data_IF_650217835084
#
_entry.id   IF_650217835084
#
_cell.length_a   1.000
_cell.length_b   1.000
_cell.length_c   1.000
_cell.angle_alpha   90.00
_cell.angle_beta   90.00
_cell.angle_gamma   90.00
#
_symmetry.space_group_name_H-M   'P 1'
#
loop_
_entity.id
_entity.type
_entity.pdbx_description
1 polymer ?
#
# COMPACT_ATOMS: atom_id res chain seq x y z
N UNK A 1 45.76 41.40 -30.28
CA UNK A 1 45.59 40.20 -29.83
C UNK A 1 45.09 39.09 -31.25
N UNK A 2 45.85 38.03 -31.67
CA UNK A 2 45.74 37.52 -32.71
C UNK A 2 45.30 35.94 -32.10
N UNK A 3 43.44 35.69 -32.34
CA UNK A 3 42.99 34.59 -31.95
C UNK A 3 43.66 33.52 -32.49
N UNK A 4 44.41 32.29 -31.78
CA UNK A 4 45.04 31.22 -32.50
C UNK A 4 44.00 30.57 -32.78
N UNK A 5 44.69 29.97 -34.04
CA UNK A 5 43.24 28.63 -34.75
C UNK A 5 43.47 27.40 -33.67
N UNK A 6 42.83 26.62 -33.60
CA UNK A 6 43.29 25.28 -33.13
C UNK A 6 43.39 24.47 -34.15
N UNK A 7 44.78 23.60 -33.88
CA UNK A 7 45.24 22.65 -34.74
C UNK A 7 44.56 20.89 -34.46
N UNK A 8 44.69 20.35 -35.01
CA UNK A 8 44.69 18.98 -34.69
C UNK A 8 44.90 18.17 -33.02
N UNK A 9 46.04 18.81 -32.76
CA UNK A 9 46.44 18.29 -31.60
C UNK A 9 45.85 19.07 -30.43
N UNK A 10 44.77 20.07 -30.38
CA UNK A 10 43.57 20.75 -29.72
C UNK A 10 42.39 19.71 -29.60
N UNK A 11 42.36 18.90 -29.81
CA UNK A 11 41.29 17.94 -30.30
C UNK A 11 41.57 16.82 -29.23
N UNK A 12 41.06 17.01 -28.21
CA UNK A 12 40.82 15.88 -27.01
C UNK A 12 39.46 15.09 -27.39
N UNK A 13 40.18 13.75 -27.72
CA UNK A 13 39.11 12.52 -28.01
C UNK A 13 38.81 11.87 -26.69
N UNK A 14 37.61 12.31 -26.17
CA UNK A 14 37.20 11.56 -25.54
C UNK A 14 37.46 10.35 -24.94
N UNK A 15 37.83 9.68 -24.08
CA UNK A 15 37.62 7.90 -23.77
C UNK A 15 35.91 7.42 -24.43
N UNK A 16 36.08 6.34 -25.26
CA UNK A 16 34.93 5.78 -25.25
C UNK A 16 34.21 5.20 -24.55
N UNK A 17 33.00 5.67 -24.04
CA UNK A 17 32.27 5.02 -23.33
C UNK A 17 32.20 3.83 -23.09
N UNK A 18 33.29 2.99 -22.44
CA UNK A 18 33.33 1.55 -21.69
C UNK A 18 32.57 1.64 -20.97
N UNK A 19 31.39 0.82 -21.18
CA UNK A 19 30.28 0.38 -19.66
C UNK A 19 30.90 -1.23 -20.13
N UNK A 20 31.33 -1.42 -18.73
CA UNK A 20 31.09 -2.48 -18.41
C UNK A 20 30.45 -3.50 -18.85
N UNK A 21 30.94 -4.60 -19.38
CA UNK A 21 29.72 -6.00 -19.92
C UNK A 21 28.88 -6.08 -19.09
N UNK A 22 27.43 -6.26 -18.89
CA UNK A 22 26.90 -6.26 -17.80
C UNK A 22 27.41 -8.27 -17.59
N UNK A 23 27.62 -8.48 -16.67
CA UNK A 23 27.66 -10.01 -16.19
C UNK A 23 26.04 -10.35 -16.67
N UNK A 24 26.50 -11.72 -17.36
CA UNK A 24 25.20 -12.68 -17.86
C UNK A 24 24.48 -13.71 -16.26
N UNK A 25 25.73 -13.92 -15.84
CA UNK A 25 25.46 -14.23 -14.23
C UNK A 25 24.57 -13.77 -13.77
N UNK A 26 23.29 -14.11 -13.93
CA UNK A 26 21.99 -13.63 -12.76
C UNK A 26 22.77 -13.55 -11.19
N UNK A 27 22.61 -12.96 -10.37
CA UNK A 27 23.34 -13.28 -9.23
C UNK A 27 21.68 -14.38 -8.88
N UNK A 28 21.96 -15.47 -8.18
CA UNK A 28 21.27 -16.52 -7.40
C UNK A 28 20.59 -15.90 -6.09
N UNK A 29 19.81 -15.53 -6.01
CA UNK A 29 19.07 -14.52 -4.87
C UNK A 29 18.83 -15.82 -3.52
N UNK A 30 19.58 -16.52 -3.78
CA UNK A 30 19.17 -17.47 -2.82
C UNK A 30 19.09 -17.25 -1.32
N UNK A 31 20.04 -16.53 -1.04
CA UNK A 31 20.01 -15.36 0.24
C UNK A 31 19.44 -14.34 0.40
N UNK A 32 17.81 -14.55 0.12
CA UNK A 32 16.96 -13.50 -0.07
C UNK A 32 15.93 -14.24 1.28
N UNK A 33 15.60 -12.62 1.45
CA UNK A 33 15.08 -12.96 3.39
C UNK A 33 13.49 -12.27 2.85
N UNK A 34 12.55 -12.38 3.57
CA UNK A 34 11.14 -12.62 3.62
C UNK A 34 10.67 -11.06 3.95
N UNK A 35 10.29 -9.77 3.22
CA UNK A 35 9.98 -8.87 3.98
C UNK A 35 8.40 -8.38 3.40
N UNK A 36 7.56 -7.55 4.17
CA UNK A 36 6.63 -6.90 4.30
C UNK A 36 6.52 -5.73 4.02
N UNK A 37 5.71 -5.59 2.33
CA UNK A 37 5.38 -3.96 2.54
C UNK A 37 5.11 -3.41 2.88
N UNK A 38 5.73 -2.21 3.31
CA UNK A 38 4.78 -1.44 4.86
C UNK A 38 4.26 0.12 3.77
N UNK A 39 5.44 0.93 2.88
CA UNK A 39 5.32 2.24 2.14
C UNK A 39 5.76 2.17 0.88
N UNK A 40 4.54 2.45 -0.17
CA UNK A 40 5.57 2.53 -1.93
C UNK A 40 5.59 4.46 -1.90
N UNK A 41 6.75 5.15 -1.81
CA UNK A 41 6.93 5.87 -2.29
C UNK A 41 7.93 6.48 -3.16
N UNK A 42 7.39 6.42 -4.52
CA UNK A 42 7.96 6.95 -5.91
C UNK A 42 9.69 6.22 -5.92
N UNK A 43 9.30 4.93 -5.71
CA UNK A 43 10.60 3.93 -6.31
C UNK A 43 11.26 3.64 -4.74
N UNK A 44 10.84 4.53 -3.72
CA UNK A 44 11.24 3.57 -2.39
C UNK A 44 10.24 2.62 -2.17
N UNK A 45 10.26 2.06 -1.22
CA UNK A 45 9.48 1.22 -0.43
C UNK A 45 9.92 0.68 1.06
N UNK A 46 9.29 1.07 2.01
CA UNK A 46 9.59 0.48 3.29
C UNK A 46 9.35 -0.97 3.37
N UNK A 47 10.30 -1.66 3.99
CA UNK A 47 9.76 -3.06 3.86
C UNK A 47 9.78 -3.15 5.40
N UNK A 48 9.00 -4.03 6.21
CA UNK A 48 8.86 -4.97 7.60
C UNK A 48 9.58 -6.23 7.46
N UNK A 49 10.84 -6.65 8.14
CA UNK A 49 11.16 -8.34 8.25
C UNK A 49 10.70 -8.88 9.01
N UNK A 50 11.41 -9.79 9.60
CA UNK A 50 10.10 -10.79 10.18
C UNK A 50 10.91 -10.54 11.99
N UNK A 51 12.29 -9.52 11.94
CA UNK A 51 12.98 -9.36 13.47
C UNK A 51 11.72 -8.20 13.86
N UNK A 52 10.90 -7.50 12.81
CA UNK A 52 10.04 -6.34 12.90
C UNK A 52 11.21 -5.14 12.70
N UNK A 53 12.53 -5.32 11.85
CA UNK A 53 13.35 -4.18 11.52
C UNK A 53 12.61 -3.65 10.14
N UNK A 54 12.86 -2.16 9.97
CA UNK A 54 12.32 -2.01 8.88
C UNK A 54 13.40 -1.47 8.03
N UNK A 55 13.47 -1.50 6.90
CA UNK A 55 14.53 -1.70 5.48
C UNK A 55 14.22 -1.14 4.64
N UNK A 56 14.86 -0.09 3.99
CA UNK A 56 14.27 1.14 2.97
C UNK A 56 14.84 -0.03 1.34
N UNK A 57 13.88 -0.28 0.96
CA UNK A 57 14.12 -1.02 -0.02
C UNK A 57 13.80 -0.45 -1.78
N UNK A 58 14.58 -0.81 -2.84
CA UNK A 58 14.14 -0.12 -4.42
C UNK A 58 14.18 -1.72 -5.39
N UNK A 59 12.93 -0.92 -6.14
CA UNK A 59 12.20 -2.89 -6.83
C UNK A 59 13.25 -2.95 -7.99
N UNK A 60 12.99 -4.38 -8.01
CA UNK A 60 14.71 -4.63 -9.27
C UNK A 60 13.44 -3.88 -10.41
N UNK A 61 14.30 -3.72 -11.62
CA UNK A 61 14.04 -3.06 -12.59
C UNK A 61 12.99 -4.01 -13.84
N UNK A 62 12.88 -5.56 -13.36
CA UNK A 62 12.84 -6.96 -13.78
C UNK A 62 11.36 -6.99 -13.67
N UNK A 63 10.93 -6.54 -12.18
CA UNK A 63 9.40 -6.44 -11.72
C UNK A 63 8.67 -6.04 -12.47
N UNK A 64 9.18 -4.70 -13.18
CA UNK A 64 7.73 -4.19 -14.45
C UNK A 64 6.76 -3.03 -13.64
N UNK A 65 6.52 -2.34 -13.98
CA UNK A 65 5.84 -1.02 -13.52
C UNK A 65 4.39 -1.62 -12.19
N UNK A 66 4.47 -0.95 -11.41
CA UNK A 66 3.48 -1.08 -10.15
C UNK A 66 3.29 -2.77 -9.94
N UNK A 67 4.43 -2.96 -10.13
CA UNK A 67 4.57 -4.59 -9.23
C UNK A 67 4.48 -4.69 -7.96
N UNK A 68 4.65 -3.68 -7.28
CA UNK A 68 5.11 -3.63 -5.62
C UNK A 68 3.78 -3.12 -5.28
N UNK A 69 3.15 -3.13 -4.33
CA UNK A 69 1.75 -2.53 -3.54
C UNK A 69 2.40 -2.45 -1.89
N UNK A 70 1.51 -1.73 -1.71
CA UNK A 70 1.11 -2.10 -0.12
C UNK A 70 0.79 -3.66 0.19
N UNK A 71 1.26 -3.96 1.52
CA UNK A 71 0.98 -5.35 1.97
C UNK A 71 1.47 -6.54 1.13
N UNK A 72 2.25 -6.56 -0.09
CA UNK A 72 3.24 -7.07 -0.61
C UNK A 72 4.17 -8.06 0.26
N UNK A 73 4.04 -9.26 0.15
CA UNK A 73 5.11 -9.80 0.94
C UNK A 73 5.85 -9.79 -0.25
N UNK A 74 7.60 -9.82 -0.06
CA UNK A 74 8.42 -9.48 -1.12
C UNK A 74 9.50 -10.43 -0.84
N UNK A 75 10.37 -10.62 -1.61
CA UNK A 75 11.83 -11.21 -0.90
C UNK A 75 13.14 -10.04 -1.49
N UNK A 76 13.60 -9.60 -0.32
CA UNK A 76 14.77 -8.68 -0.57
C UNK A 76 16.05 -9.14 -0.28
N UNK A 77 17.21 -8.93 -0.79
CA UNK A 77 18.72 -8.82 -0.90
C UNK A 77 19.31 -7.51 -0.73
N UNK A 78 20.48 -7.56 -0.04
CA UNK A 78 21.39 -6.77 -0.01
C UNK A 78 21.59 -5.94 1.51
N UNK A 79 21.75 -4.87 1.46
CA UNK A 79 21.83 -4.71 2.92
C UNK A 79 20.73 -4.34 3.51
N UNK A 80 19.85 -4.75 4.64
CA UNK A 80 19.21 -5.20 5.38
C UNK A 80 19.14 -4.55 6.63
N UNK A 81 20.10 -4.30 7.31
CA UNK A 81 20.40 -3.39 8.72
C UNK A 81 20.06 -2.26 9.23
N UNK A 82 18.85 -2.20 8.26
CA UNK A 82 18.28 -0.66 8.91
C UNK A 82 18.53 0.37 8.98
N UNK A 83 20.25 0.56 8.90
CA UNK A 83 20.91 1.61 9.27
C UNK A 83 20.55 2.99 8.18
N UNK A 84 20.92 4.35 9.02
CA UNK A 84 21.13 5.45 7.89
C UNK A 84 21.95 5.27 6.77
N UNK A 85 21.54 5.05 5.37
CA UNK A 85 21.55 4.81 4.23
C UNK A 85 22.00 3.25 3.93
N UNK A 86 21.52 2.08 4.89
CA UNK A 86 20.93 1.10 3.87
C UNK A 86 20.07 1.12 3.17
N UNK A 87 20.50 -0.14 1.83
CA UNK A 87 19.54 -0.12 1.15
C UNK A 87 19.38 -1.63 0.02
N UNK A 88 18.83 -1.90 0.60
CA UNK A 88 18.24 -3.28 -0.29
C UNK A 88 16.92 -3.18 -1.24
N UNK A 89 17.23 -4.16 -2.28
CA UNK A 89 16.84 -4.79 -3.21
C UNK A 89 15.61 -5.70 -3.44
N UNK A 90 14.29 -5.55 -3.89
CA UNK A 90 13.73 -6.08 -3.99
C UNK A 90 13.21 -6.78 -4.91
N UNK A 91 13.34 -8.23 -5.08
CA UNK A 91 14.05 -9.48 -6.31
C UNK A 91 12.67 -10.10 -6.81
N UNK A 92 11.77 -10.43 -5.71
CA UNK A 92 10.77 -10.98 -6.16
C UNK A 92 9.49 -10.19 -5.13
N UNK A 93 8.15 -10.72 -5.51
CA UNK A 93 6.80 -10.21 -5.00
C UNK A 93 6.25 -11.93 -5.04
N UNK A 94 5.95 -12.17 -3.82
CA UNK A 94 5.48 -13.78 -3.46
C UNK A 94 3.83 -13.38 -3.52
N UNK A 95 3.50 -14.71 -3.89
CA UNK A 95 1.56 -14.44 -4.44
C UNK A 95 0.77 -14.35 -3.83
N UNK A 96 -0.12 -13.55 -4.28
CA UNK A 96 -0.90 -12.22 -3.40
C UNK A 96 -2.06 -13.39 -2.41
N UNK A 97 -2.42 -13.04 -1.33
CA UNK A 97 -3.59 -13.99 -0.76
C UNK A 97 -4.92 -13.32 -1.19
N UNK A 98 -5.37 -12.29 -1.62
CA UNK A 98 -6.30 -11.49 -1.72
C UNK A 98 -5.47 -9.74 -2.18
N UNK A 99 -6.16 -9.10 -3.06
CA UNK A 99 -6.02 -7.70 -3.54
C UNK A 99 -6.80 -6.89 -3.69
N UNK A 100 -6.77 -5.84 -3.44
CA UNK A 100 -7.71 -4.33 -3.72
C UNK A 100 -7.00 -3.53 -5.18
N UNK A 101 -8.22 -3.59 -5.89
CA UNK A 101 -7.85 -2.93 -7.30
C UNK A 101 -8.47 -2.10 -7.31
N UNK A 102 -8.09 -0.57 -7.87
CA UNK A 102 -9.03 0.42 -8.69
C UNK A 102 -8.72 0.50 -9.96
N UNK A 103 -9.75 0.52 -10.87
CA UNK A 103 -10.03 1.71 -12.23
C UNK A 103 -9.67 2.76 -12.23
N UNK A 104 -8.60 2.86 -12.97
CA UNK A 104 -8.21 4.23 -13.29
C UNK A 104 -8.78 5.15 -14.63
N UNK A 105 -9.22 4.36 -15.82
CA UNK A 105 -9.71 4.50 -16.99
C UNK A 105 -10.99 5.12 -16.95
N UNK A 106 -11.73 6.18 -17.32
CA UNK A 106 -13.07 6.33 -18.06
C UNK A 106 -13.75 4.99 -18.64
N UNK A 107 -12.92 4.16 -19.33
CA UNK A 107 -12.53 3.02 -20.47
C UNK A 107 -12.86 1.58 -19.68
N UNK A 108 -12.38 1.62 -18.49
CA UNK A 108 -12.55 0.14 -17.53
C UNK A 108 -11.25 -0.42 -18.17
N UNK A 109 -10.48 -0.17 -18.82
CA UNK A 109 -9.57 -0.80 -19.62
C UNK A 109 -8.07 -1.50 -18.16
N UNK A 110 -7.92 -0.57 -17.75
CA UNK A 110 -6.90 -1.08 -16.47
C UNK A 110 -6.94 -0.89 -15.13
N UNK A 111 -7.15 -1.96 -14.73
CA UNK A 111 -7.18 -2.04 -12.78
C UNK A 111 -5.72 -1.99 -12.10
N UNK A 112 -5.31 -1.19 -11.09
CA UNK A 112 -4.29 -0.96 -10.92
C UNK A 112 -4.17 -1.52 -9.46
N UNK A 113 -4.00 -2.55 -8.81
CA UNK A 113 -3.90 -3.00 -7.47
C UNK A 113 -2.86 -1.95 -6.82
N UNK A 114 -3.87 -1.39 -5.55
CA UNK A 114 -3.70 -0.40 -4.57
C UNK A 114 -3.05 -1.30 -3.58
N UNK A 115 -3.51 -2.14 -2.75
CA UNK A 115 -3.13 -3.01 -1.67
C UNK A 115 -3.42 -4.74 -1.77
N UNK A 116 -2.72 -5.57 -1.10
CA UNK A 116 -2.51 -6.99 -1.46
C UNK A 116 -2.39 -7.10 0.58
N UNK A 117 -2.60 -8.77 0.45
CA UNK A 117 -2.87 -9.79 1.89
C UNK A 117 -3.31 -8.79 2.96
N UNK A 118 -4.66 -7.91 2.08
CA UNK A 118 -5.67 -7.58 3.58
C UNK A 118 -6.04 -8.95 4.74
N UNK A 119 -6.48 -8.78 5.73
CA UNK A 119 -7.01 -9.29 6.42
C UNK A 119 -8.20 -8.96 7.07
N UNK A 120 -8.64 -7.54 6.69
CA UNK A 120 -9.66 -6.49 7.51
C UNK A 120 -10.09 -5.22 6.18
N UNK A 121 -11.27 -5.10 5.62
CA UNK A 121 -11.79 -4.30 5.21
C UNK A 121 -12.71 -3.46 6.37
N UNK A 122 -12.27 -1.89 6.30
CA UNK A 122 -12.71 -1.12 7.29
C UNK A 122 -13.44 -0.09 6.73
N UNK A 123 -14.52 -0.04 6.38
CA UNK A 123 -15.29 0.63 5.41
C UNK A 123 -16.59 1.70 6.82
N UNK A 124 -15.63 3.27 6.32
CA UNK A 124 -15.99 4.07 7.24
C UNK A 124 -16.74 5.26 6.58
N UNK A 125 -18.19 4.75 7.18
CA UNK A 125 -19.33 5.93 6.98
C UNK A 125 -19.25 6.73 8.17
N UNK A 126 -20.06 8.27 7.84
CA UNK A 126 -20.72 8.94 8.99
C UNK A 126 -22.18 8.81 8.74
N UNK A 127 -22.51 8.77 10.16
CA UNK A 127 -24.11 8.98 10.45
C UNK A 127 -24.71 10.05 9.94
N UNK A 128 -24.50 11.18 9.67
CA UNK A 128 -24.77 12.90 9.14
C UNK A 128 -23.26 13.36 8.78
N UNK A 129 -23.59 14.16 7.92
CA UNK A 129 -22.43 15.17 7.19
C UNK A 129 -21.13 14.66 7.08
N UNK A 130 -21.45 13.75 5.85
CA UNK A 130 -22.27 13.70 4.80
C UNK A 130 -23.13 12.15 5.15
N UNK A 131 -24.12 12.36 4.58
CA UNK A 131 -24.78 11.21 4.35
C UNK A 131 -24.91 9.57 4.18
N UNK A 132 -24.78 8.72 4.87
CA UNK A 132 -23.91 7.42 4.96
C UNK A 132 -24.74 6.65 3.58
N UNK A 133 -23.91 6.47 2.56
CA UNK A 133 -24.37 6.29 0.76
C UNK A 133 -24.51 4.76 1.23
N UNK A 134 -25.75 3.71 1.01
CA UNK A 134 -25.74 2.42 1.44
C UNK A 134 -24.83 1.81 0.26
N UNK A 135 -25.27 1.73 -1.28
CA UNK A 135 -24.93 1.90 -2.34
C UNK A 135 -23.32 1.73 -2.40
N UNK A 136 -22.79 2.36 -1.80
CA UNK A 136 -21.03 2.18 -1.42
C UNK A 136 -20.67 1.37 -0.28
N UNK A 137 -20.95 1.38 0.66
CA UNK A 137 -21.04 0.34 1.59
C UNK A 137 -21.37 -1.11 1.14
N UNK A 138 -22.42 -1.28 0.37
CA UNK A 138 -22.57 -2.52 -0.69
C UNK A 138 -21.62 -3.24 -1.56
N UNK A 139 -21.21 -2.26 -2.15
CA UNK A 139 -19.93 -2.75 -2.96
C UNK A 139 -19.18 -2.92 -2.01
N UNK A 140 -18.58 -1.86 -1.25
CA UNK A 140 -16.87 -2.44 -0.29
C UNK A 140 -17.50 -3.66 -0.05
N UNK A 141 -18.50 -4.05 0.75
CA UNK A 141 -19.10 -5.61 1.06
C UNK A 141 -19.05 -6.55 0.00
N UNK A 142 -19.29 -6.19 -1.11
CA UNK A 142 -19.22 -7.25 -2.29
C UNK A 142 -17.53 -7.77 -3.24
N UNK A 143 -17.07 -6.43 -2.71
CA UNK A 143 -15.41 -6.54 -2.88
C UNK A 143 -14.92 -7.28 -2.14
N UNK A 144 -15.19 -7.19 -0.35
CA UNK A 144 -14.84 -7.72 0.73
C UNK A 144 -14.87 -9.20 0.65
N UNK A 145 -16.17 -9.95 0.59
CA UNK A 145 -16.38 -10.88 0.27
C UNK A 145 -15.58 -11.85 -0.92
N UNK A 146 -15.93 -11.55 -2.07
CA UNK A 146 -15.06 -11.59 -3.40
C UNK A 146 -13.75 -12.07 -2.72
N UNK A 147 -13.38 -11.06 -2.15
CA UNK A 147 -11.51 -11.36 -1.86
C UNK A 147 -11.54 -11.77 -0.62
N UNK A 148 -12.20 -12.15 0.37
CA UNK A 148 -12.12 -13.14 1.37
C UNK A 148 -11.43 -12.12 2.47
N UNK A 149 -11.52 -11.20 1.86
CA UNK A 149 -11.41 -10.22 3.36
C UNK A 149 -12.69 -9.61 3.89
N UNK A 150 -12.29 -10.09 5.50
CA UNK A 150 -13.43 -8.97 6.65
C UNK A 150 -13.85 -7.68 6.90
N UNK A 151 -14.98 -7.62 6.38
CA UNK A 151 -15.41 -6.40 6.14
C UNK A 151 -15.82 -6.11 7.82
N UNK A 152 -15.55 -4.41 8.20
CA UNK A 152 -15.89 -4.26 9.31
C UNK A 152 -16.66 -2.79 8.80
N UNK A 153 -17.99 -2.60 9.40
CA UNK A 153 -18.44 -1.71 9.06
C UNK A 153 -17.64 -0.56 10.38
N UNK A 154 -17.27 0.83 10.28
CA UNK A 154 -17.31 1.76 11.38
C UNK A 154 -18.12 3.29 11.06
N UNK A 155 -19.51 3.20 11.77
CA UNK A 155 -20.24 4.46 11.85
C UNK A 155 -20.05 5.32 12.52
N UNK A 156 -18.90 6.94 12.14
CA UNK A 156 -18.91 7.80 12.74
C UNK A 156 -19.67 8.92 12.89
N UNK A 157 -19.50 9.61 13.74
CA UNK A 157 -20.25 11.02 14.09
C UNK A 157 -21.41 10.62 14.49
N UNK A 158 -21.82 9.13 15.40
CA UNK A 158 -22.88 8.64 15.69
C UNK A 158 -23.50 9.61 16.81
N UNK A 159 -22.84 10.86 17.17
CA UNK A 159 -23.47 12.10 18.24
C UNK A 159 -24.46 12.97 17.24
N UNK A 160 -24.52 12.98 15.77
CA UNK A 160 -25.47 13.73 14.86
C UNK A 160 -26.11 12.86 14.94
N UNK A 161 -26.56 11.61 14.47
CA UNK A 161 -27.77 10.74 13.81
C UNK A 161 -27.07 9.45 14.56
N UNK A 162 -28.29 8.47 14.89
CA UNK A 162 -28.06 7.45 15.24
C UNK A 162 -28.16 6.43 13.95
N UNK A 163 -27.26 5.52 13.85
CA UNK A 163 -26.99 4.86 12.45
C UNK A 163 -27.86 3.54 12.58
N UNK A 164 -28.25 3.18 13.51
CA UNK A 164 -29.37 1.33 13.90
C UNK A 164 -29.92 1.70 12.79
N UNK A 165 -30.65 2.50 12.13
CA UNK A 165 -31.64 2.06 11.47
C UNK A 165 -30.94 1.79 10.22
N UNK A 166 -29.99 2.32 9.74
CA UNK A 166 -29.19 2.47 8.66
C UNK A 166 -28.24 0.84 8.92
N UNK A 167 -27.93 0.72 9.83
CA UNK A 167 -26.92 -0.56 9.95
C UNK A 167 -28.08 -1.91 10.05
N UNK A 168 -29.61 -1.59 10.54
CA UNK A 168 -30.56 -3.25 10.32
C UNK A 168 -30.26 -3.68 8.72
N UNK A 169 -29.56 -2.92 7.93
CA UNK A 169 -29.92 -3.30 6.40
C UNK A 169 -28.86 -4.55 6.31
N UNK A 170 -27.69 -4.30 7.08
CA UNK A 170 -26.72 -5.28 7.19
C UNK A 170 -27.04 -6.29 8.08
N UNK A 171 -27.56 -6.37 8.66
CA UNK A 171 -27.72 -7.27 10.47
C UNK A 171 -27.71 -8.84 10.02
N UNK A 172 -28.58 -9.02 8.75
CA UNK A 172 -28.34 -10.45 8.34
C UNK A 172 -27.04 -10.88 7.73
N UNK A 173 -25.88 -10.14 7.49
CA UNK A 173 -24.89 -10.37 6.65
C UNK A 173 -23.83 -11.14 7.83
N UNK A 174 -24.05 -10.59 9.18
CA UNK A 174 -23.04 -11.19 10.30
C UNK A 174 -21.53 -10.32 10.11
N UNK A 175 -21.55 -8.71 9.48
CA UNK A 175 -20.83 -7.86 9.62
C UNK A 175 -20.58 -7.23 10.92
N UNK A 176 -19.19 -7.32 11.53
CA UNK A 176 -19.32 -6.72 12.63
C UNK A 176 -19.33 -5.30 12.30
N UNK A 177 -19.98 -4.32 13.51
CA UNK A 177 -19.75 -2.99 12.86
C UNK A 177 -19.80 -1.97 14.68
N UNK A 178 -18.93 -0.49 14.58
CA UNK A 178 -18.72 -0.12 15.14
C UNK A 178 -19.71 1.22 15.03
N UNK A 179 -20.19 1.57 16.06
CA UNK A 179 -20.76 3.24 16.47
C UNK A 179 -20.00 4.11 17.18
N UNK A 180 -19.32 5.41 16.62
CA UNK A 180 -18.16 5.78 16.94
C UNK A 180 -19.02 7.83 17.03
N UNK A 181 -18.91 8.27 18.17
CA UNK A 181 -18.71 9.50 18.44
C UNK A 181 -17.16 10.10 18.62
N UNK A 182 -17.29 11.54 18.59
CA UNK A 182 -16.04 12.36 18.93
C UNK A 182 -15.29 12.10 20.64
N UNK A 183 -14.97 11.79 20.19
CA UNK A 183 -13.54 11.55 21.57
C UNK A 183 -14.05 9.95 22.10
N UNK A 184 -14.94 8.93 21.77
CA UNK A 184 -15.16 8.04 22.43
C UNK A 184 -14.08 7.01 22.39
N UNK A 185 -13.88 5.88 23.56
CA UNK A 185 -12.43 5.42 23.16
C UNK A 185 -12.82 4.43 22.32
N UNK A 186 -11.93 3.78 21.64
CA UNK A 186 -11.30 3.21 20.56
C UNK A 186 -10.70 1.64 21.15
N UNK A 187 -10.80 1.22 21.92
CA UNK A 187 -10.21 0.09 22.61
C UNK A 187 -11.02 -0.91 21.84
N UNK A 188 -12.04 -1.06 21.42
CA UNK A 188 -12.69 -2.39 21.35
C UNK A 188 -12.38 -2.19 19.50
N UNK A 189 -12.32 -0.91 18.79
CA UNK A 189 -11.84 -1.35 17.49
C UNK A 189 -10.67 -1.60 17.27
N UNK A 190 -9.63 -1.29 18.48
CA UNK A 190 -8.21 -1.38 18.17
C UNK A 190 -7.39 -2.73 18.55
N UNK A 191 -8.65 -3.59 19.55
CA UNK A 191 -8.62 -4.96 19.79
C UNK A 191 -9.42 -5.55 18.74
N UNK A 192 -9.96 -5.33 17.57
CA UNK A 192 -10.50 -6.12 16.42
C UNK A 192 -9.60 -5.68 15.29
N UNK A 193 -8.72 -4.28 15.05
CA UNK A 193 -7.71 -4.36 14.26
C UNK A 193 -6.44 -5.08 14.52
N UNK A 194 -6.35 -5.56 15.84
CA UNK A 194 -4.79 -5.64 16.62
C UNK A 194 -3.95 -6.99 15.84
N UNK A 195 -2.85 -6.99 15.17
CA UNK A 195 -2.02 -7.66 14.92
C UNK A 195 -2.52 -8.16 13.81
N UNK A 196 -3.38 -7.23 12.67
CA UNK A 196 -3.88 -7.44 11.49
C UNK A 196 -3.77 -6.20 10.44
N UNK A 197 -3.83 -6.62 9.36
CA UNK A 197 -3.49 -5.99 8.28
C UNK A 197 -4.89 -5.09 7.04
N UNK A 198 -5.10 -4.17 7.94
CA UNK A 198 -6.15 -3.60 7.83
C UNK A 198 -6.40 -2.54 6.78
N UNK A 199 -7.26 -2.82 6.09
CA UNK A 199 -7.61 -1.34 5.15
C UNK A 199 -8.81 -0.31 5.17
N UNK A 200 -8.33 0.97 5.37
CA UNK A 200 -9.53 1.76 5.85
C UNK A 200 -9.88 2.61 4.42
N UNK A 201 -11.43 2.27 3.87
CA UNK A 201 -11.99 2.65 3.21
C UNK A 201 -13.27 3.64 3.33
N UNK A 202 -13.65 4.92 2.66
CA UNK A 202 -14.67 5.62 2.74
C UNK A 202 -14.60 7.10 2.09
N UNK A 203 -15.53 7.63 1.92
CA UNK A 203 -15.53 9.18 1.51
C UNK A 203 -14.93 10.11 1.76
N UNK A 204 -14.73 10.97 1.58
CA UNK A 204 -14.11 12.38 2.12
C UNK A 204 -15.31 12.81 3.10
N UNK A 205 -14.04 13.33 4.06
CA UNK A 205 -14.93 14.33 5.55
C UNK A 205 -15.48 12.89 6.53
N UNK A 206 -16.07 11.58 6.14
CA UNK A 206 -16.16 10.98 7.23
C UNK A 206 -15.22 10.32 8.30
N UNK A 207 -14.51 11.20 8.52
CA UNK A 207 -13.41 10.92 10.04
C UNK A 207 -12.56 9.48 10.00
N UNK A 208 -11.81 9.41 8.47
CA UNK A 208 -10.78 8.63 8.19
C UNK A 208 -9.32 8.40 9.03
N UNK A 209 -9.35 9.93 8.48
CA UNK A 209 -7.84 10.34 9.18
C UNK A 209 -8.05 10.78 10.41
N UNK A 210 -9.19 10.97 11.15
CA UNK A 210 -9.43 10.94 12.66
C UNK A 210 -9.06 9.73 13.53
N UNK A 211 -9.53 8.81 12.58
CA UNK A 211 -9.45 7.30 13.12
C UNK A 211 -8.31 6.72 13.19
N UNK A 212 -7.30 7.34 12.01
CA UNK A 212 -6.09 7.17 11.79
C UNK A 212 -4.91 7.48 13.15
N UNK A 213 -5.32 8.72 13.17
CA UNK A 213 -4.93 9.72 14.23
C UNK A 213 -5.20 9.51 15.70
N UNK A 214 -6.10 9.25 16.02
CA UNK A 214 -6.48 8.75 17.27
C UNK A 214 -6.17 7.41 18.35
#
# INVERSE_FOLDING_TARGET
MVRRRPDESDIRIRPAKSTRPRSKDRPSHSDSIAAQVITVDRGRTLCRIASGQLVSAMKARELGKNAVVVGDLVNIVGDVSGDAGSLARIVAVQPRRNSLSRTIDDAGAFEKTIAANLDQMVIVAASADPAPRQGFIDRCLAVAFDQGIKPIIVMSKSDLADPDEFLRAYKDLEVDYFKLKRGDNLTQLHKALEAKVSVLIGHSGVGKSTLVNA
#
